data_IF_194738096333
#
_entry.id   IF_194738096333
#
_cell.length_a   1.000
_cell.length_b   1.000
_cell.length_c   1.000
_cell.angle_alpha   90.00
_cell.angle_beta   90.00
_cell.angle_gamma   90.00
#
_symmetry.space_group_name_H-M   'P 1'
#
loop_
_entity.id
_entity.type
_entity.pdbx_description
1 polymer ?
#
# COMPACT_ATOMS: atom_id res chain seq x y z
N UNK A 1 15.18 -2.12 19.83
CA UNK A 1 17.03 -1.79 19.11
C UNK A 1 16.51 -2.17 17.65
N UNK A 2 17.41 -1.41 16.86
CA UNK A 2 16.94 -1.24 15.39
C UNK A 2 18.45 -1.65 14.07
N UNK A 3 18.92 -2.97 14.91
CA UNK A 3 19.63 -4.15 14.69
C UNK A 3 20.70 -3.17 14.01
N UNK A 4 21.10 -2.42 14.18
CA UNK A 4 22.68 -1.56 14.10
C UNK A 4 23.79 -1.85 14.90
N UNK A 5 24.10 -2.81 15.80
CA UNK A 5 25.02 -2.68 16.70
C UNK A 5 26.38 -3.08 15.82
N UNK A 6 26.33 -3.73 14.69
CA UNK A 6 27.81 -4.02 14.21
C UNK A 6 28.29 -3.33 13.47
N UNK A 7 27.45 -1.99 13.16
CA UNK A 7 27.60 -0.80 12.03
C UNK A 7 27.95 0.56 12.98
N UNK A 8 28.56 0.19 14.16
CA UNK A 8 28.27 1.69 15.47
C UNK A 8 30.04 2.56 14.62
N UNK A 9 30.62 1.69 13.86
CA UNK A 9 32.02 2.31 13.58
C UNK A 9 32.52 2.63 12.45
N UNK A 10 31.15 2.69 11.55
CA UNK A 10 31.11 2.95 10.14
C UNK A 10 30.39 4.24 10.35
N UNK A 11 31.04 5.37 8.98
CA UNK A 11 30.61 6.24 8.81
C UNK A 11 29.31 6.84 8.21
N UNK A 12 28.42 7.44 8.44
CA UNK A 12 26.80 7.42 8.16
C UNK A 12 27.14 7.39 6.59
N UNK A 13 27.82 8.11 5.68
CA UNK A 13 27.76 8.21 4.64
C UNK A 13 28.13 7.12 3.59
N UNK A 14 28.30 5.86 4.61
CA UNK A 14 28.90 4.94 3.50
C UNK A 14 27.80 3.30 3.95
N UNK A 15 26.56 4.27 4.81
CA UNK A 15 25.78 3.41 4.50
C UNK A 15 24.73 3.25 3.72
N UNK A 16 23.86 2.19 3.53
CA UNK A 16 22.48 2.18 2.54
C UNK A 16 21.35 2.35 2.86
N UNK A 17 20.60 2.95 1.77
CA UNK A 17 19.14 3.29 2.22
C UNK A 17 18.30 3.00 3.55
N UNK A 18 18.07 1.45 3.56
CA UNK A 18 17.81 0.55 4.66
C UNK A 18 18.60 1.41 6.32
N UNK A 19 19.87 1.14 6.15
CA UNK A 19 20.42 1.37 7.21
C UNK A 19 20.47 2.95 7.67
N UNK A 20 20.20 4.10 6.94
CA UNK A 20 20.37 5.21 6.73
C UNK A 20 18.64 5.23 7.90
N UNK A 21 17.46 5.02 7.10
CA UNK A 21 16.52 4.68 7.34
C UNK A 21 16.67 4.07 9.03
N UNK A 22 17.09 3.14 8.96
CA UNK A 22 17.28 2.35 10.38
C UNK A 22 17.66 3.32 11.67
N UNK A 23 18.76 4.14 11.22
CA UNK A 23 19.60 5.46 11.85
C UNK A 23 18.63 6.25 12.60
N UNK A 24 17.48 6.95 11.07
CA UNK A 24 16.66 7.66 11.39
C UNK A 24 15.73 7.66 12.43
N UNK A 25 14.96 6.12 12.00
CA UNK A 25 13.92 5.50 13.35
C UNK A 25 14.40 5.97 14.87
N UNK A 26 15.89 5.44 15.32
CA UNK A 26 16.51 4.87 15.91
C UNK A 26 16.69 6.57 16.51
N UNK A 27 17.42 7.80 15.83
CA UNK A 27 17.22 9.07 16.35
C UNK A 27 15.59 9.28 16.55
N UNK A 28 14.78 9.24 15.57
CA UNK A 28 13.47 9.50 16.46
C UNK A 28 13.28 9.10 17.65
N UNK A 29 13.37 7.83 18.17
CA UNK A 29 13.01 7.03 19.11
C UNK A 29 14.07 7.75 20.46
N UNK A 30 14.92 8.64 20.04
CA UNK A 30 16.44 8.74 21.13
C UNK A 30 15.38 9.55 22.75
N UNK A 31 14.19 10.50 22.84
CA UNK A 31 13.47 11.26 23.63
C UNK A 31 12.41 9.91 23.96
N UNK A 32 12.58 8.94 23.73
CA UNK A 32 10.81 8.22 23.85
C UNK A 32 9.86 8.69 23.93
N UNK A 33 9.30 9.71 22.44
CA UNK A 33 8.18 10.20 21.91
C UNK A 33 7.26 8.87 22.14
N UNK A 34 6.26 9.70 22.49
CA UNK A 34 4.57 8.79 22.37
C UNK A 34 3.87 9.00 20.90
N UNK A 35 4.25 10.36 20.17
CA UNK A 35 3.81 10.10 18.72
C UNK A 35 4.93 10.25 18.15
N UNK A 36 4.85 9.00 16.90
CA UNK A 36 5.70 9.21 15.81
C UNK A 36 5.53 9.44 14.31
N UNK A 37 6.14 9.98 13.84
CA UNK A 37 5.41 10.74 12.34
C UNK A 37 6.74 10.21 11.59
N UNK A 38 6.52 9.79 10.68
CA UNK A 38 7.08 9.16 9.69
C UNK A 38 6.76 9.55 8.39
N UNK A 39 7.27 10.41 7.37
CA UNK A 39 6.85 10.54 5.75
C UNK A 39 7.45 9.58 4.92
N UNK A 40 7.09 8.85 4.01
CA UNK A 40 7.31 8.29 2.85
C UNK A 40 8.72 7.28 3.39
N UNK A 41 8.59 6.28 4.59
CA UNK A 41 9.09 5.92 5.10
C UNK A 41 10.18 4.68 4.37
N UNK A 42 9.40 4.18 3.75
CA UNK A 42 9.20 3.13 2.62
C UNK A 42 10.14 2.91 1.32
N UNK A 43 10.10 4.30 1.03
CA UNK A 43 10.54 5.09 -0.06
C UNK A 43 12.06 4.63 -0.75
N UNK A 44 12.59 3.43 -1.63
CA UNK A 44 14.28 3.59 -2.22
C UNK A 44 14.23 2.48 -1.47
N UNK A 45 13.81 1.63 -0.37
CA UNK A 45 13.73 0.25 0.34
C UNK A 45 13.59 -0.82 -0.49
N UNK A 46 14.44 -1.84 -0.50
CA UNK A 46 14.24 -3.23 -0.82
C UNK A 46 13.13 -3.73 -0.25
N UNK A 47 12.87 -5.14 -0.85
CA UNK A 47 11.56 -5.81 0.03
C UNK A 47 12.05 -6.52 1.42
N UNK A 48 13.57 -7.04 1.34
CA UNK A 48 13.94 -7.48 2.73
C UNK A 48 13.96 -6.39 4.25
N UNK A 49 14.73 -4.85 3.43
CA UNK A 49 13.96 -3.71 4.52
C UNK A 49 12.86 -3.46 4.59
N UNK A 50 12.14 -3.28 3.77
CA UNK A 50 10.46 -3.34 3.77
C UNK A 50 9.95 -4.19 4.83
N UNK A 51 10.17 -5.35 4.89
CA UNK A 51 9.73 -6.48 5.77
C UNK A 51 10.24 -5.94 6.96
N UNK A 52 11.46 -5.68 7.01
CA UNK A 52 11.95 -5.46 8.57
C UNK A 52 11.13 -4.12 9.10
N UNK A 53 11.00 -3.07 8.01
CA UNK A 53 10.36 -1.97 8.15
C UNK A 53 9.04 -2.33 9.12
N UNK A 54 7.74 -3.05 8.69
CA UNK A 54 6.85 -3.83 9.15
C UNK A 54 7.22 -4.44 10.64
N UNK A 55 8.05 -4.79 10.89
CA UNK A 55 8.43 -5.33 11.99
C UNK A 55 8.77 -4.57 13.05
N UNK A 56 9.02 -3.45 12.67
CA UNK A 56 9.80 -2.57 13.51
C UNK A 56 8.54 -1.53 14.11
N UNK A 57 7.73 -1.54 13.19
CA UNK A 57 6.62 -0.68 13.17
C UNK A 57 5.38 -1.25 14.38
N UNK A 58 5.07 -2.56 13.64
CA UNK A 58 4.31 -3.47 14.37
C UNK A 58 4.95 -3.27 15.74
N UNK A 59 5.82 -3.21 15.98
CA UNK A 59 6.61 -3.71 17.56
C UNK A 59 6.35 -2.40 18.27
N UNK A 60 6.26 -1.40 17.87
CA UNK A 60 6.08 0.32 18.29
C UNK A 60 4.67 0.65 18.78
N UNK A 61 4.09 0.41 17.33
CA UNK A 61 2.41 0.37 17.66
C UNK A 61 2.03 -0.14 18.58
N UNK A 62 2.60 -0.70 19.56
CA UNK A 62 2.23 -1.32 20.54
C UNK A 62 2.14 -0.12 21.84
N UNK A 63 2.89 0.04 22.23
CA UNK A 63 3.09 1.69 22.61
C UNK A 63 3.11 2.86 22.64
N UNK A 64 3.06 3.15 21.19
CA UNK A 64 3.40 4.61 20.64
C UNK A 64 1.78 4.86 19.93
N UNK A 65 1.80 6.30 19.66
CA UNK A 65 1.32 6.55 18.77
C UNK A 65 2.08 6.57 16.92
N UNK A 66 1.88 5.60 15.95
CA UNK A 66 2.24 6.29 14.94
C UNK A 66 1.61 6.60 13.35
N UNK A 67 1.94 7.89 12.93
CA UNK A 67 1.49 8.15 11.64
C UNK A 67 2.36 8.23 10.60
N UNK A 68 1.59 7.65 9.70
CA UNK A 68 2.90 7.10 8.67
C UNK A 68 2.20 7.49 7.53
N UNK A 69 2.59 8.26 6.46
CA UNK A 69 2.08 8.36 5.19
C UNK A 69 2.65 8.15 4.22
N UNK A 70 2.25 7.24 3.75
CA UNK A 70 2.72 6.34 2.34
C UNK A 70 1.79 6.39 0.66
N UNK A 71 2.42 6.34 -0.10
CA UNK A 71 1.42 5.86 -1.46
C UNK A 71 1.70 4.22 -1.73
N UNK A 72 2.58 3.21 -0.78
CA UNK A 72 3.36 2.16 -0.98
C UNK A 72 2.11 1.54 -0.13
N UNK A 73 0.66 1.45 -0.80
CA UNK A 73 -0.04 0.38 0.04
C UNK A 73 0.01 -0.73 0.77
N UNK A 74 0.53 -1.67 -0.26
CA UNK A 74 1.68 -3.02 0.45
C UNK A 74 2.43 -3.13 1.77
N UNK A 75 2.48 -1.81 2.54
CA UNK A 75 3.54 -1.20 3.41
C UNK A 75 2.35 -1.10 4.74
N UNK A 76 1.27 -0.51 4.38
CA UNK A 76 0.30 -0.31 5.35
C UNK A 76 -0.72 -1.78 5.86
N UNK A 77 -0.61 -2.40 4.77
CA UNK A 77 -2.03 -2.97 4.56
C UNK A 77 -2.47 -3.79 6.08
N UNK A 78 -1.01 -4.57 6.26
CA UNK A 78 -0.81 -5.50 7.33
C UNK A 78 -0.51 -4.99 8.96
N UNK A 79 -0.27 -3.95 8.59
CA UNK A 79 0.48 -2.74 9.83
C UNK A 79 -0.39 -1.86 10.73
N UNK A 80 -1.66 -1.31 9.62
CA UNK A 80 -2.41 -0.03 10.22
C UNK A 80 -3.58 -0.48 10.58
N UNK A 81 -3.58 0.21 11.70
CA UNK A 81 -5.43 -0.22 12.39
C UNK A 81 -6.19 1.04 12.03
N UNK A 82 -5.76 2.10 11.42
CA UNK A 82 -7.09 2.55 10.39
C UNK A 82 -6.26 3.53 9.76
N UNK A 83 -6.91 4.11 8.69
CA UNK A 83 -6.17 4.62 7.08
C UNK A 83 -7.02 5.79 6.85
N UNK A 84 -6.35 6.72 6.31
CA UNK A 84 -7.00 8.16 6.13
C UNK A 84 -6.68 8.23 4.80
N UNK A 85 -7.58 8.21 3.73
CA UNK A 85 -7.07 8.47 2.13
C UNK A 85 -7.52 10.08 2.41
N UNK A 86 -6.66 10.62 1.62
CA UNK A 86 -6.73 12.50 1.69
C UNK A 86 -5.66 12.22 -0.27
N UNK A 87 -7.01 13.66 -1.06
CA UNK A 87 -6.53 13.49 -1.88
C UNK A 87 -6.45 15.43 -2.21
N UNK A 88 -5.89 15.91 -2.68
CA UNK A 88 -5.94 17.39 -3.06
C UNK A 88 -6.21 18.35 -1.68
N UNK A 89 -5.38 17.96 -0.64
CA UNK A 89 -5.59 18.46 1.04
C UNK A 89 -7.04 17.83 1.33
N UNK A 90 -7.99 17.33 1.06
CA UNK A 90 -8.95 16.95 1.07
C UNK A 90 -9.46 15.69 1.82
N UNK A 91 -10.04 15.06 2.93
CA UNK A 91 -10.15 13.92 3.53
C UNK A 91 -11.51 13.37 2.93
N UNK A 92 -10.77 12.42 2.07
CA UNK A 92 -11.71 11.21 1.40
C UNK A 92 -12.84 10.62 2.29
N UNK A 93 -11.85 9.80 2.89
CA UNK A 93 -12.48 8.91 3.58
C UNK A 93 -11.66 8.20 5.12
N UNK A 94 -11.48 7.53 5.68
CA UNK A 94 -11.31 7.09 6.91
C UNK A 94 -11.72 5.64 7.87
N UNK A 95 -11.02 4.86 8.14
CA UNK A 95 -11.35 3.71 9.07
C UNK A 95 -10.81 2.65 8.70
N UNK A 96 -10.54 1.77 9.45
CA UNK A 96 -10.18 0.59 9.87
C UNK A 96 -10.23 -0.40 7.96
N UNK A 97 -8.93 -0.60 7.96
CA UNK A 97 -8.37 -1.52 6.74
C UNK A 97 -10.02 -1.83 5.89
N UNK A 98 -10.31 -3.48 6.65
CA UNK A 98 -11.67 -3.76 6.32
C UNK A 98 -12.94 -3.40 6.43
N UNK A 99 -12.95 -1.98 7.13
CA UNK A 99 -13.91 -1.05 6.31
C UNK A 99 -13.76 -0.51 5.04
N UNK A 100 -12.38 0.58 4.72
CA UNK A 100 -12.27 1.02 3.47
C UNK A 100 -12.29 -0.32 2.73
N UNK A 101 -12.04 -1.26 2.73
CA UNK A 101 -11.95 -2.41 1.53
C UNK A 101 -13.72 -2.99 1.23
N UNK A 102 -14.09 -2.75 2.65
CA UNK A 102 -15.37 -3.46 2.59
C UNK A 102 -16.60 -2.54 1.87
N UNK A 103 -16.17 -1.06 1.47
CA UNK A 103 -17.19 0.04 0.48
C UNK A 103 -16.68 -0.83 -0.76
N UNK A 104 -16.10 -1.61 -1.48
CA UNK A 104 -15.95 -1.77 -2.72
C UNK A 104 -16.66 -3.57 -2.93
N UNK A 105 -17.37 -3.62 -1.92
CA UNK A 105 -17.76 -5.22 -1.80
C UNK A 105 -19.24 -5.42 -2.95
N UNK A 106 -18.74 -6.11 -3.67
CA UNK A 106 -19.49 -6.73 -4.91
C UNK A 106 -19.20 -5.79 -6.25
N UNK A 107 -18.18 -4.49 -5.66
CA UNK A 107 -18.18 -3.73 -6.82
C UNK A 107 -16.55 -4.32 -7.65
N UNK A 108 -15.69 -5.14 -6.80
CA UNK A 108 -14.18 -5.73 -7.35
C UNK A 108 -14.48 -6.95 -8.59
N UNK A 109 -14.35 -6.73 -9.63
CA UNK A 109 -14.89 -8.08 -10.29
C UNK A 109 -13.55 -8.51 -11.17
N UNK A 110 -13.11 -10.07 -11.32
CA UNK A 110 -12.12 -10.19 -12.60
C UNK A 110 -12.66 -10.89 -13.88
N UNK A 111 -12.29 -10.59 -14.78
CA UNK A 111 -12.34 -11.48 -16.17
C UNK A 111 -11.25 -11.44 -16.98
N UNK A 112 -11.74 -12.48 -17.94
CA UNK A 112 -10.25 -12.75 -18.94
C UNK A 112 -10.91 -11.90 -19.92
N UNK A 113 -10.16 -11.47 -21.07
CA UNK A 113 -10.22 -11.11 -22.24
C UNK A 113 -9.33 -10.66 -23.51
N UNK A 114 -9.48 -10.32 -23.83
CA UNK A 114 -8.34 -10.21 -25.20
C UNK A 114 -7.96 -9.06 -25.09
N UNK A 115 -6.23 -8.78 -25.67
CA UNK A 115 -5.77 -7.68 -25.15
C UNK A 115 -6.18 -6.10 -25.85
N UNK A 116 -7.17 -6.49 -27.13
CA UNK A 116 -7.74 -5.46 -27.66
C UNK A 116 -8.77 -4.95 -27.19
N UNK A 117 -9.56 -6.20 -26.10
CA UNK A 117 -10.60 -5.07 -25.14
C UNK A 117 -10.57 -4.40 -23.83
N UNK A 118 -9.21 -4.01 -23.49
CA UNK A 118 -8.56 -3.30 -22.56
C UNK A 118 -8.97 -2.11 -22.45
N UNK A 119 -9.02 -1.41 -23.61
CA UNK A 119 -9.52 0.10 -23.93
C UNK A 119 -10.78 0.31 -23.89
N UNK A 120 -11.19 -0.69 -23.79
CA UNK A 120 -13.18 -0.54 -23.78
C UNK A 120 -13.01 -0.47 -22.12
N UNK A 121 -12.66 -1.33 -20.92
CA UNK A 121 -12.82 -1.18 -20.15
C UNK A 121 -12.81 -0.06 -18.99
N UNK A 122 -11.06 0.43 -19.55
CA UNK A 122 -10.42 1.82 -19.22
C UNK A 122 -11.56 2.80 -19.28
N UNK A 123 -12.27 2.66 -20.70
CA UNK A 123 -13.36 3.97 -20.43
C UNK A 123 -14.30 4.08 -19.41
N UNK A 124 -14.59 2.96 -18.93
CA UNK A 124 -16.45 2.74 -17.97
C UNK A 124 -15.84 1.82 -16.75
N UNK A 125 -14.41 1.82 -16.36
CA UNK A 125 -14.17 1.19 -15.09
C UNK A 125 -12.95 1.55 -14.45
N UNK A 126 -12.70 1.60 -13.23
CA UNK A 126 -11.48 1.60 -13.55
C UNK A 126 -10.35 0.34 -13.03
N UNK A 127 -8.98 0.23 -13.91
CA UNK A 127 -8.46 -1.12 -13.74
C UNK A 127 -7.87 -1.22 -13.13
N UNK A 128 -7.76 -2.42 -12.22
CA UNK A 128 -6.67 -2.30 -10.99
C UNK A 128 -5.53 -2.98 -11.34
N UNK A 129 -5.63 -4.37 -12.32
CA UNK A 129 -4.44 -4.89 -12.82
C UNK A 129 -4.52 -5.45 -14.56
N UNK A 130 -3.55 -5.69 -14.72
CA UNK A 130 -3.85 -6.90 -16.06
C UNK A 130 -2.45 -7.50 -15.73
N UNK A 131 -3.37 -8.81 -16.46
CA UNK A 131 -1.83 -10.23 -16.43
C UNK A 131 -2.37 -11.21 -17.45
N UNK A 132 -1.05 -11.27 -18.23
CA UNK A 132 -1.03 -11.86 -19.21
C UNK A 132 -0.76 -13.49 -18.90
N UNK A 133 -1.35 -13.98 -19.73
CA UNK A 133 -1.80 -15.47 -19.41
C UNK A 133 -1.38 -16.44 -20.81
N UNK A 134 -1.09 -17.69 -20.32
CA UNK A 134 -0.17 -18.46 -21.54
C UNK A 134 -1.36 -18.62 -22.90
N UNK A 135 -2.46 -18.78 -22.36
CA UNK A 135 -3.64 -18.34 -23.61
C UNK A 135 -3.18 -17.58 -24.91
N UNK A 136 -2.64 -16.53 -24.24
CA UNK A 136 -2.39 -15.10 -25.32
C UNK A 136 -3.95 -14.34 -25.00
N UNK A 137 -4.28 -14.71 -23.66
CA UNK A 137 -5.77 -13.60 -23.01
C UNK A 137 -4.88 -12.61 -21.97
N UNK A 138 -5.64 -11.96 -21.33
CA UNK A 138 -5.53 -11.08 -19.93
C UNK A 138 -6.39 -11.45 -18.78
N UNK A 139 -6.09 -11.66 -18.09
CA UNK A 139 -6.96 -11.39 -16.87
C UNK A 139 -6.68 -9.94 -16.44
N UNK A 140 -7.91 -9.16 -16.24
CA UNK A 140 -8.09 -7.96 -15.90
C UNK A 140 -9.34 -8.15 -14.71
N UNK A 141 -8.04 -6.95 -13.32
CA UNK A 141 -8.60 -7.02 -12.47
C UNK A 141 -9.23 -5.51 -12.45
N UNK A 142 -10.42 -5.01 -11.94
CA UNK A 142 -11.10 -3.62 -12.24
C UNK A 142 -12.13 -3.59 -11.04
N UNK A 143 -12.55 -2.25 -11.01
CA UNK A 143 -13.80 -1.87 -10.16
C UNK A 143 -14.96 -1.05 -10.83
N UNK A 144 -15.82 -1.58 -10.75
CA UNK A 144 -16.76 -1.27 -11.40
C UNK A 144 -18.32 -1.52 -10.72
N UNK A 145 -19.37 -0.48 -10.32
CA UNK A 145 -20.67 -0.51 -10.03
C UNK A 145 -21.54 -1.37 -10.56
N UNK A 146 -21.17 -1.77 -11.91
CA UNK A 146 -21.92 -2.77 -12.05
C UNK A 146 -21.36 -3.58 -12.73
N UNK A 147 -21.98 -5.43 -13.22
CA UNK A 147 -21.19 -6.35 -13.73
C UNK A 147 -20.48 -6.11 -15.04
N UNK A 148 -19.33 -5.84 -15.23
CA UNK A 148 -18.93 -5.48 -16.33
C UNK A 148 -18.96 -6.46 -17.46
N UNK A 149 -18.75 -7.89 -17.55
CA UNK A 149 -18.89 -8.44 -18.44
C UNK A 149 -20.19 -9.87 -17.98
N UNK A 150 -20.93 -10.70 -18.64
CA UNK A 150 -21.34 -12.18 -18.73
C UNK A 150 -20.27 -12.96 -17.65
N UNK A 151 -19.07 -12.85 -18.03
CA UNK A 151 -18.25 -14.15 -17.59
C UNK A 151 -17.21 -13.19 -16.64
N UNK A 152 -17.52 -12.21 -16.42
CA UNK A 152 -16.71 -11.56 -15.32
C UNK A 152 -17.22 -12.00 -13.72
N UNK A 153 -16.58 -12.05 -12.66
CA UNK A 153 -16.51 -12.74 -11.15
C UNK A 153 -16.57 -11.67 -10.21
N UNK A 154 -17.26 -11.66 -9.50
CA UNK A 154 -16.93 -10.81 -8.14
C UNK A 154 -15.70 -11.16 -7.17
N UNK A 155 -14.86 -10.49 -6.47
CA UNK A 155 -13.95 -10.91 -6.17
C UNK A 155 -13.87 -10.17 -4.39
N UNK A 156 -12.91 -10.54 -3.73
CA UNK A 156 -12.77 -9.77 -2.83
C UNK A 156 -12.16 -8.64 -3.11
N UNK A 157 -12.27 -7.12 -2.37
CA UNK A 157 -11.60 -6.02 -2.68
C UNK A 157 -10.40 -6.26 -1.82
N UNK A 158 -9.16 -5.46 -2.78
CA UNK A 158 -7.79 -5.46 -1.62
C UNK A 158 -7.90 -3.98 -1.02
N UNK A 159 -7.05 -3.83 -0.67
CA UNK A 159 -6.83 -2.08 -0.35
C UNK A 159 -6.48 -1.31 -1.12
N UNK A 160 -5.77 -2.13 -2.58
CA UNK A 160 -4.94 -1.65 -3.46
C UNK A 160 -6.43 -1.36 -4.78
N UNK A 161 -6.99 -1.75 -4.65
CA UNK A 161 -8.48 -1.15 -5.41
C UNK A 161 -9.28 -0.13 -5.06
N UNK A 162 -9.08 -0.01 -3.28
CA UNK A 162 -9.76 1.33 -3.43
C UNK A 162 -8.51 2.71 -3.33
N UNK A 163 -7.28 2.34 -3.50
CA UNK A 163 -6.28 3.34 -3.75
C UNK A 163 -6.28 3.76 -4.99
N UNK A 164 -6.78 2.63 -6.24
CA UNK A 164 -6.70 3.30 -7.72
C UNK A 164 -8.40 3.28 -8.09
N UNK A 165 -9.20 2.87 -7.15
CA UNK A 165 -10.58 3.48 -7.24
C UNK A 165 -10.58 5.56 -6.91
N UNK A 166 -9.55 5.82 -5.97
CA UNK A 166 -9.95 7.35 -5.74
C UNK A 166 -8.77 7.86 -6.03
N UNK A 167 -7.74 7.40 -6.74
CA UNK A 167 -6.37 7.84 -7.39
C UNK A 167 -6.39 7.37 -8.96
N UNK A 168 -6.63 6.14 -9.29
CA UNK A 168 -6.90 6.04 -10.59
C UNK A 168 -7.42 6.47 -12.03
N UNK A 169 -8.46 7.45 -11.41
CA UNK A 169 -9.39 7.79 -12.30
C UNK A 169 -8.58 9.44 -12.80
N UNK A 170 -9.31 9.67 -13.96
CA UNK A 170 -8.53 10.70 -14.69
C UNK A 170 -9.05 12.00 -14.08
#
# INVERSE_FOLDING_TARGET
SVGMSDEIHRKIRTFSGGMRWRIGIAQAMINDPDILILDEPTAGLDPKERARFRNIISSLSREKIIILSTHIVSDIEHIADNIIIMKDGRLLDTGAPESITGRLTGAVWELEAGEDEIQNYEKSCTICSVRSMDSGRVRIRLVSGAKPAIAAVSVQPELEDVYLYYFGGR
#
